data_IF_947149718604
#
_entry.id   IF_947149718604
#
_cell.length_a   1.000
_cell.length_b   1.000
_cell.length_c   1.000
_cell.angle_alpha   90.00
_cell.angle_beta   90.00
_cell.angle_gamma   90.00
#
_symmetry.space_group_name_H-M   'P 1'
#
loop_
_entity.id
_entity.type
_entity.pdbx_description
1 polymer ?
#
# COMPACT_ATOMS: atom_id res chain seq x y z
N UNK A 1 -32.79 30.40 23.22
CA UNK A 1 -31.94 29.73 22.45
C UNK A 1 -32.42 28.69 21.33
N UNK A 2 -32.92 28.22 20.52
CA UNK A 2 -33.13 27.12 20.12
C UNK A 2 -33.17 26.74 18.64
N UNK A 3 -32.63 27.92 17.93
CA UNK A 3 -32.33 27.92 16.72
C UNK A 3 -30.95 26.99 16.18
N UNK A 4 -30.07 26.31 17.04
CA UNK A 4 -29.48 25.62 16.95
C UNK A 4 -29.43 24.26 16.96
N UNK A 5 -31.02 24.02 17.18
CA UNK A 5 -30.74 22.66 16.98
C UNK A 5 -31.58 21.90 15.73
N UNK A 6 -32.56 23.10 15.62
CA UNK A 6 -33.56 22.53 14.52
C UNK A 6 -33.07 22.84 12.93
N UNK A 7 -31.70 22.94 13.35
CA UNK A 7 -30.73 23.67 11.97
C UNK A 7 -29.64 22.37 12.08
N UNK A 8 -29.50 21.83 12.72
CA UNK A 8 -29.10 20.74 12.91
C UNK A 8 -29.69 19.10 12.44
N UNK A 9 -31.09 19.65 12.81
CA UNK A 9 -31.92 18.27 12.03
C UNK A 9 -31.88 18.52 10.31
N UNK A 10 -31.98 19.88 10.08
CA UNK A 10 -32.08 20.18 8.81
C UNK A 10 -30.88 19.77 7.99
N UNK A 11 -29.38 19.49 8.54
CA UNK A 11 -28.42 19.04 8.06
C UNK A 11 -28.20 17.51 8.10
N UNK A 12 -29.14 16.62 8.60
CA UNK A 12 -29.09 15.61 8.50
C UNK A 12 -29.52 14.91 7.49
N UNK A 13 -30.83 15.23 7.22
CA UNK A 13 -31.93 14.48 6.23
C UNK A 13 -31.24 14.24 4.72
N UNK A 14 -31.23 13.45 4.29
CA UNK A 14 -31.23 13.13 2.76
C UNK A 14 -31.69 14.26 1.92
N UNK A 15 -31.38 14.94 1.27
CA UNK A 15 -31.61 15.90 -0.12
C UNK A 15 -32.83 15.23 -0.59
N UNK A 16 -34.17 15.35 -1.01
CA UNK A 16 -34.87 14.82 -1.37
C UNK A 16 -34.11 14.20 -3.28
N UNK A 17 -34.18 13.20 -3.52
CA UNK A 17 -33.50 13.17 -4.33
C UNK A 17 -34.70 12.62 -5.68
N UNK A 18 -34.18 13.58 -6.69
CA UNK A 18 -34.95 14.19 -7.75
C UNK A 18 -35.04 13.17 -8.70
N UNK A 19 -34.63 12.18 -9.24
CA UNK A 19 -34.13 10.70 -9.73
C UNK A 19 -34.43 9.97 -9.32
N UNK A 20 -35.24 9.74 -7.77
CA UNK A 20 -35.39 8.65 -7.07
C UNK A 20 -34.48 8.06 -6.85
N UNK A 21 -33.49 8.02 -7.09
CA UNK A 21 -32.59 7.14 -7.08
C UNK A 21 -31.59 7.16 -5.60
N UNK A 22 -31.65 6.01 -4.51
CA UNK A 22 -31.10 5.72 -3.63
C UNK A 22 -29.74 5.82 -3.12
N UNK A 23 -28.86 6.31 -3.20
CA UNK A 23 -27.55 5.74 -3.23
C UNK A 23 -27.36 4.73 -1.59
N UNK A 24 -28.03 4.98 -0.99
CA UNK A 24 -27.40 4.07 0.50
C UNK A 24 -28.48 2.81 0.48
N UNK A 25 -29.28 2.82 -0.55
CA UNK A 25 -30.40 1.26 -0.71
C UNK A 25 -29.33 0.92 -1.75
N UNK A 26 -29.10 1.38 -2.69
CA UNK A 26 -27.82 1.03 -4.01
C UNK A 26 -26.90 -0.13 -3.16
N UNK A 27 -25.93 0.85 -1.97
CA UNK A 27 -24.95 0.61 -1.56
C UNK A 27 -25.49 -0.94 -0.43
N UNK A 28 -26.46 -0.46 0.12
CA UNK A 28 -26.93 -1.93 0.65
C UNK A 28 -27.32 -3.44 -0.11
N UNK A 29 -27.58 -3.09 -1.18
CA UNK A 29 -27.77 -3.98 -2.39
C UNK A 29 -26.87 -4.61 -3.28
N UNK A 30 -25.57 -3.94 -2.94
CA UNK A 30 -24.63 -4.65 -4.03
C UNK A 30 -23.49 -5.16 -3.30
N UNK A 31 -24.15 -5.89 -2.23
CA UNK A 31 -23.39 -7.05 -1.80
C UNK A 31 -23.47 -8.33 -2.21
N UNK A 32 -22.21 -9.48 -1.96
CA UNK A 32 -22.13 -10.47 -2.51
C UNK A 32 -23.61 -11.99 -1.85
N UNK A 33 -24.34 -12.10 -2.80
CA UNK A 33 -25.69 -12.95 -2.34
C UNK A 33 -24.93 -13.99 -1.56
N UNK A 34 -25.53 -14.40 -0.72
CA UNK A 34 -25.38 -15.64 0.44
C UNK A 34 -25.02 -16.55 -0.18
N UNK A 35 -25.72 -17.23 -1.30
CA UNK A 35 -25.46 -17.93 -2.46
C UNK A 35 -25.55 -17.68 -3.99
N UNK A 36 -24.44 -17.90 -4.78
CA UNK A 36 -24.26 -17.31 -5.84
C UNK A 36 -24.17 -18.97 -7.07
N UNK A 37 -24.97 -18.69 -7.90
CA UNK A 37 -25.55 -20.38 -8.58
C UNK A 37 -24.01 -20.53 -9.38
N UNK A 38 -23.30 -19.80 -9.71
CA UNK A 38 -22.24 -19.57 -10.24
C UNK A 38 -20.94 -19.53 -9.88
N UNK A 39 -21.28 -19.38 -8.38
CA UNK A 39 -19.47 -19.68 -7.24
C UNK A 39 -18.50 -20.82 -8.24
N UNK A 40 -18.94 -21.72 -8.51
CA UNK A 40 -17.88 -23.01 -8.91
C UNK A 40 -17.86 -22.88 -10.26
N UNK A 41 -18.63 -22.12 -11.10
CA UNK A 41 -18.04 -21.62 -12.45
C UNK A 41 -17.12 -20.70 -12.51
N UNK A 42 -17.28 -19.64 -11.60
CA UNK A 42 -16.23 -18.91 -11.45
C UNK A 42 -14.65 -19.01 -10.39
N UNK A 43 -14.80 -20.19 -9.69
CA UNK A 43 -13.46 -20.72 -8.74
C UNK A 43 -12.38 -20.65 -9.05
N UNK A 44 -12.22 -21.16 -11.22
CA UNK A 44 -11.00 -21.25 -11.61
C UNK A 44 -10.22 -19.99 -11.40
N UNK A 45 -11.56 -18.85 -11.26
CA UNK A 45 -10.44 -17.55 -11.81
C UNK A 45 -9.42 -17.18 -10.49
N UNK A 46 -9.43 -17.85 -9.09
CA UNK A 46 -8.86 -17.60 -8.09
C UNK A 46 -8.69 -18.56 -7.44
N UNK A 47 -7.93 -20.01 -8.63
CA UNK A 47 -7.59 -21.01 -7.68
C UNK A 47 -6.15 -21.23 -8.52
N UNK A 48 -5.38 -22.34 -7.81
CA UNK A 48 -3.83 -22.83 -8.51
C UNK A 48 -2.94 -21.66 -8.73
N UNK A 49 -2.75 -20.96 -10.37
CA UNK A 49 -1.56 -20.27 -10.63
C UNK A 49 -2.75 -18.45 -10.13
N UNK A 50 -3.52 -18.46 -10.27
CA UNK A 50 -4.32 -17.11 -9.88
C UNK A 50 -4.94 -16.59 -8.48
N UNK A 51 -4.45 -17.21 -7.58
CA UNK A 51 -4.28 -17.25 -6.05
C UNK A 51 -3.72 -15.85 -5.79
N UNK A 52 -4.39 -15.02 -4.96
CA UNK A 52 -3.80 -13.73 -4.35
C UNK A 52 -2.38 -13.57 -4.29
N UNK A 53 -1.60 -15.05 -3.91
CA UNK A 53 -0.29 -14.64 -3.56
C UNK A 53 0.41 -14.76 -4.93
N UNK A 54 -0.16 -15.89 -5.69
CA UNK A 54 0.95 -15.73 -6.41
C UNK A 54 0.58 -14.76 -7.79
N UNK A 55 0.20 -14.37 -7.86
CA UNK A 55 0.20 -12.84 -8.48
C UNK A 55 0.70 -11.83 -7.91
N UNK A 56 1.31 -12.41 -6.48
CA UNK A 56 2.58 -10.94 -5.72
C UNK A 56 4.10 -11.74 -5.71
N UNK A 57 3.73 -13.22 -5.82
CA UNK A 57 4.79 -14.20 -5.55
C UNK A 57 6.25 -13.82 -6.53
N UNK A 58 5.71 -13.01 -8.01
CA UNK A 58 6.66 -12.83 -9.39
C UNK A 58 6.93 -11.29 -9.27
N UNK A 59 6.33 -10.47 -8.47
CA UNK A 59 6.26 -8.84 -8.23
C UNK A 59 8.08 -8.26 -8.09
N UNK A 60 8.42 -9.04 -7.44
CA UNK A 60 10.25 -8.49 -7.20
C UNK A 60 11.26 -9.61 -7.56
N UNK A 61 11.11 -10.25 -8.96
CA UNK A 61 12.09 -11.09 -9.23
C UNK A 61 13.76 -10.59 -9.43
N UNK A 62 14.35 -11.43 -8.40
CA UNK A 62 15.63 -11.41 -8.29
C UNK A 62 15.81 -9.65 -6.99
N UNK A 63 15.24 -9.65 -6.06
CA UNK A 63 15.24 -9.02 -4.71
C UNK A 63 16.51 -9.75 -3.48
N UNK A 64 15.76 -10.91 -3.63
CA UNK A 64 16.54 -12.31 -2.76
C UNK A 64 18.23 -11.72 -2.86
N UNK A 65 18.29 -11.85 -4.39
CA UNK A 65 20.12 -12.08 -4.89
C UNK A 65 20.36 -10.99 -4.91
N UNK A 66 19.91 -9.48 -5.21
CA UNK A 66 20.38 -8.01 -4.70
C UNK A 66 20.68 -8.05 -4.00
N UNK A 67 19.69 -8.31 -2.50
CA UNK A 67 19.79 -7.67 -1.09
C UNK A 67 21.17 -9.08 -0.93
N UNK A 68 21.48 -9.79 -1.27
CA UNK A 68 22.63 -10.85 -0.94
C UNK A 68 23.93 -10.22 -1.56
N UNK A 69 23.80 -9.82 -2.70
CA UNK A 69 24.64 -8.98 -3.36
C UNK A 69 25.18 -7.67 -2.82
N UNK A 70 24.02 -6.76 -2.71
CA UNK A 70 24.49 -5.70 -1.68
C UNK A 70 24.94 -5.79 -0.43
N UNK A 71 24.44 -6.68 0.72
CA UNK A 71 25.24 -7.38 1.69
C UNK A 71 26.42 -6.85 1.84
N UNK A 72 26.72 -8.12 0.62
CA UNK A 72 28.29 -8.40 0.56
C UNK A 72 29.36 -7.81 0.11
N UNK A 73 28.86 -6.84 -0.42
CA UNK A 73 29.15 -5.28 -1.00
C UNK A 73 29.17 -4.38 0.19
N UNK A 74 28.42 -4.66 1.46
CA UNK A 74 28.83 -3.58 2.08
C UNK A 74 29.52 -4.19 3.27
N UNK A 75 29.82 -5.32 3.54
CA UNK A 75 30.81 -6.10 4.46
C UNK A 75 31.67 -6.00 3.67
N UNK A 76 32.08 -6.30 2.15
CA UNK A 76 33.43 -5.83 1.56
C UNK A 76 34.28 -4.36 1.58
N UNK A 77 32.66 -3.62 1.80
CA UNK A 77 33.45 -2.63 1.73
C UNK A 77 34.04 -1.63 3.32
N UNK A 78 32.99 -2.59 4.58
CA UNK A 78 33.13 -2.46 5.48
C UNK A 78 34.64 -3.26 6.25
N UNK A 79 34.92 -4.10 5.75
CA UNK A 79 36.15 -5.04 6.16
C UNK A 79 37.54 -4.25 5.62
N UNK A 80 37.00 -4.25 4.10
CA UNK A 80 38.58 -4.71 3.55
C UNK A 80 38.73 -3.22 2.73
N UNK A 81 37.64 -2.09 2.31
CA UNK A 81 38.23 -1.05 1.78
C UNK A 81 38.25 -0.05 2.90
N UNK A 82 37.81 -0.03 3.80
CA UNK A 82 37.86 0.77 5.16
C UNK A 82 39.10 0.75 6.06
N UNK A 83 39.17 -0.63 6.13
CA UNK A 83 40.84 -0.70 6.47
C UNK A 83 42.10 -0.42 5.46
N UNK A 84 41.99 -0.35 4.41
CA UNK A 84 43.00 0.49 3.44
C UNK A 84 42.76 1.95 3.69
N UNK A 85 41.91 2.62 3.45
CA UNK A 85 42.00 3.65 4.25
C UNK A 85 42.14 4.57 5.63
N UNK A 86 42.35 3.51 6.54
CA UNK A 86 43.29 3.93 7.68
C UNK A 86 44.56 4.20 8.16
N UNK A 87 45.50 4.73 6.99
CA UNK A 87 46.62 4.95 7.33
C UNK A 87 47.16 6.00 6.17
N UNK A 88 46.33 7.25 6.53
CA UNK A 88 46.99 8.57 5.56
C UNK A 88 46.27 9.97 6.18
N UNK A 89 46.99 10.54 6.87
CA UNK A 89 46.67 11.79 7.01
C UNK A 89 45.56 12.61 7.35
N UNK A 90 45.36 12.83 8.70
CA UNK A 90 45.56 14.35 9.02
C UNK A 90 45.10 15.20 8.46
N UNK A 91 44.31 16.21 8.05
CA UNK A 91 44.07 17.56 7.63
C UNK A 91 42.28 17.88 7.17
N UNK A 92 41.65 18.65 7.58
CA UNK A 92 41.42 20.27 7.92
C UNK A 92 40.51 20.86 7.59
N UNK A 93 39.82 21.76 8.32
CA UNK A 93 38.96 22.41 8.22
C UNK A 93 37.34 22.27 7.75
N UNK A 94 36.46 22.14 8.31
CA UNK A 94 34.91 22.65 8.30
C UNK A 94 35.02 24.17 8.44
N UNK A 95 34.58 25.01 7.49
CA UNK A 95 34.72 26.58 7.65
C UNK A 95 33.50 27.18 6.68
N UNK A 96 33.00 27.02 7.13
CA UNK A 96 31.50 27.97 6.58
C UNK A 96 32.46 29.01 5.34
N UNK A 97 31.50 29.36 3.98
CA UNK A 97 31.52 30.68 3.32
C UNK A 97 30.39 30.82 2.42
N UNK A 98 29.73 31.21 2.08
CA UNK A 98 28.77 31.95 0.67
C UNK A 98 27.59 30.83 0.35
#
# INVERSE_FOLDING_TARGET
MFASRVLRAAHGGSKANITGFNMRAFKASTGQPRYDPWERAEAWRYQGPFTRWNRFKGGLPGLGTASVAFAGYCLYEHFFLEEEHHHGDDHGHGEEHH
#
